data_IF_516492488353
#
_entry.id   IF_516492488353
#
_cell.length_a   1.000
_cell.length_b   1.000
_cell.length_c   1.000
_cell.angle_alpha   90.00
_cell.angle_beta   90.00
_cell.angle_gamma   90.00
#
_symmetry.space_group_name_H-M   'P 1'
#
loop_
_entity.id
_entity.type
_entity.pdbx_description
1 polymer ?
#
# COMPACT_ATOMS: atom_id res chain seq x y z
N UNK A 1 9.02 -2.33 -11.97
CA UNK A 1 10.18 -2.67 -10.89
C UNK A 1 9.51 -2.43 -9.61
N UNK A 2 10.53 -2.30 -8.74
CA UNK A 2 10.20 -1.60 -7.46
C UNK A 2 9.29 -0.75 -7.43
N UNK A 3 10.21 0.35 -7.97
CA UNK A 3 9.58 1.72 -7.44
C UNK A 3 8.30 2.04 -7.87
N UNK A 4 7.61 0.87 -8.71
CA UNK A 4 6.13 0.61 -9.23
C UNK A 4 5.23 0.73 -8.17
N UNK A 5 5.22 -0.05 -6.78
CA UNK A 5 4.68 -0.20 -6.11
C UNK A 5 4.87 0.98 -5.07
N UNK A 6 5.79 1.37 -4.56
CA UNK A 6 6.14 2.43 -4.07
C UNK A 6 5.77 3.81 -4.53
N UNK A 7 4.92 4.58 -5.88
CA UNK A 7 4.20 4.96 -6.53
C UNK A 7 3.20 5.18 -6.40
N UNK A 8 2.60 3.76 -6.80
CA UNK A 8 1.20 3.63 -6.13
C UNK A 8 0.48 3.51 -5.02
N UNK A 9 1.32 3.42 -4.02
CA UNK A 9 0.95 3.52 -2.50
C UNK A 9 1.49 4.93 -2.30
N UNK A 10 1.80 5.73 -3.18
CA UNK A 10 2.28 7.40 -2.68
C UNK A 10 0.46 8.21 -2.98
N UNK A 11 0.23 7.42 -4.54
CA UNK A 11 -0.52 8.45 -5.10
C UNK A 11 -1.69 7.47 -4.37
N UNK A 12 -1.86 6.46 -3.78
CA UNK A 12 -2.99 5.84 -2.98
C UNK A 12 -3.33 6.51 -1.87
N UNK A 13 -2.56 7.39 -0.94
CA UNK A 13 -2.08 7.84 0.11
C UNK A 13 -2.66 9.38 -0.13
N UNK A 14 -2.35 9.79 -1.18
CA UNK A 14 -2.42 11.18 -1.73
C UNK A 14 -3.91 11.37 -1.85
N UNK A 15 -4.12 10.22 -2.98
CA UNK A 15 -5.89 10.36 -3.49
C UNK A 15 -6.96 10.48 -2.42
N UNK A 16 -6.64 9.57 -1.17
CA UNK A 16 -7.44 9.25 -0.24
C UNK A 16 -7.17 9.99 1.14
N UNK A 17 -6.12 11.39 1.04
CA UNK A 17 -6.03 11.71 1.84
C UNK A 17 -5.39 11.27 3.46
N UNK A 18 -4.43 9.98 3.31
CA UNK A 18 -4.06 9.28 4.17
C UNK A 18 -3.10 9.49 4.39
N UNK A 19 -2.76 9.86 6.04
CA UNK A 19 -1.55 10.17 6.15
C UNK A 19 -0.57 8.45 6.34
N UNK A 20 0.08 8.59 6.33
CA UNK A 20 0.90 6.69 6.72
C UNK A 20 0.70 6.67 7.89
N UNK A 21 0.21 7.38 9.14
CA UNK A 21 -0.18 6.30 10.48
C UNK A 21 -1.75 6.11 10.11
N UNK A 22 -2.40 7.11 9.46
CA UNK A 22 -4.21 6.54 9.31
C UNK A 22 -3.92 5.03 7.91
N UNK A 23 -2.91 5.14 6.99
CA UNK A 23 -3.18 4.05 7.04
C UNK A 23 -2.51 2.55 7.03
N UNK A 24 -1.81 2.60 7.82
CA UNK A 24 -1.10 1.34 8.49
C UNK A 24 -2.20 0.94 9.63
N UNK A 25 -2.95 2.19 10.30
CA UNK A 25 -4.14 1.91 11.60
C UNK A 25 -5.13 1.29 10.80
N UNK A 26 -5.71 1.63 9.62
CA UNK A 26 -6.55 0.76 8.78
C UNK A 26 -5.86 -0.38 8.52
N UNK A 27 -4.77 -1.25 7.63
CA UNK A 27 -4.74 -1.89 7.75
C UNK A 27 -4.18 -3.13 9.10
N UNK A 28 -3.39 -2.15 9.86
CA UNK A 28 -3.61 -3.05 10.79
C UNK A 28 -1.98 -3.62 11.09
N UNK A 29 -1.27 -2.86 10.64
CA UNK A 29 0.41 -2.17 10.76
C UNK A 29 1.13 -1.47 11.29
N UNK A 30 2.31 -1.59 11.60
CA UNK A 30 2.95 -0.42 11.93
C UNK A 30 3.17 0.64 11.37
N UNK A 31 2.89 2.17 11.72
CA UNK A 31 3.28 3.11 10.74
C UNK A 31 4.91 2.56 10.23
N UNK A 32 5.85 2.44 11.17
CA UNK A 32 6.99 2.30 11.03
C UNK A 32 7.20 0.92 9.73
N UNK A 33 6.14 0.22 9.51
CA UNK A 33 6.35 -0.63 8.27
C UNK A 33 5.97 -0.05 7.10
N UNK A 34 5.01 1.11 7.21
CA UNK A 34 4.38 1.44 6.19
C UNK A 34 5.64 2.38 5.53
N UNK A 35 6.19 3.20 6.23
CA UNK A 35 7.47 4.32 6.18
C UNK A 35 8.78 3.16 5.05
N UNK A 36 8.57 2.16 5.61
CA UNK A 36 9.48 1.43 5.03
C UNK A 36 9.06 1.12 3.96
N UNK A 37 7.79 0.58 3.83
CA UNK A 37 7.42 0.55 2.29
C UNK A 37 8.15 1.50 1.40
N UNK A 38 7.54 2.49 1.83
CA UNK A 38 7.19 3.80 1.07
C UNK A 38 9.29 4.49 0.50
N UNK A 39 10.06 3.99 1.77
CA UNK A 39 11.49 3.87 1.29
C UNK A 39 11.97 2.71 0.52
N UNK A 40 11.31 1.99 -0.04
CA UNK A 40 11.98 0.92 -0.54
C UNK A 40 12.64 -0.18 0.19
N UNK A 41 12.86 -0.26 1.41
CA UNK A 41 13.83 -0.66 2.31
C UNK A 41 13.15 -2.34 2.60
N UNK A 42 11.96 -2.28 1.96
CA UNK A 42 10.89 -3.72 2.37
C UNK A 42 9.69 -3.68 1.66
N UNK A 43 9.01 -4.82 0.73
CA UNK A 43 8.13 -5.01 0.35
C UNK A 43 7.23 -5.55 0.83
N UNK A 44 5.63 -5.82 0.35
CA UNK A 44 4.72 -6.33 1.64
C UNK A 44 4.47 -7.48 0.70
N UNK A 45 4.39 -8.77 1.34
CA UNK A 45 4.41 -9.87 1.21
C UNK A 45 2.56 -10.28 0.37
N UNK A 46 2.90 -11.14 -0.06
CA UNK A 46 1.79 -11.39 -0.74
C UNK A 46 0.30 -11.85 0.49
N UNK A 47 0.60 -12.22 1.58
CA UNK A 47 -0.63 -12.21 2.11
C UNK A 47 -1.11 -10.78 2.65
N UNK A 48 0.42 -9.79 3.12
CA UNK A 48 -0.19 -8.14 3.81
C UNK A 48 -0.68 -7.51 2.61
N UNK A 49 -0.32 -7.88 1.19
CA UNK A 49 -0.54 -7.19 -0.29
C UNK A 49 -2.67 -7.93 0.12
N UNK A 50 -2.97 -9.22 -0.20
CA UNK A 50 -4.32 -9.16 0.42
C UNK A 50 -4.72 -8.27 1.57
N UNK A 51 -4.23 -8.46 2.71
CA UNK A 51 -4.64 -7.80 3.98
C UNK A 51 -4.97 -6.20 3.76
N UNK A 52 -4.13 -5.58 2.68
CA UNK A 52 -4.59 -4.16 1.94
C UNK A 52 -5.93 -4.15 1.26
N UNK A 53 -5.68 -5.01 0.72
CA UNK A 53 -7.24 -5.13 -0.37
C UNK A 53 -8.37 -5.28 0.56
N UNK A 54 -8.21 -6.06 1.64
CA UNK A 54 -8.90 -6.32 2.03
C UNK A 54 -9.41 -5.21 2.94
N UNK A 55 -9.00 -4.57 3.22
CA UNK A 55 -9.30 -3.09 4.28
C UNK A 55 -9.81 -2.19 3.42
N UNK A 56 -9.56 -2.22 2.10
CA UNK A 56 -9.91 -0.74 1.33
C UNK A 56 -10.74 -1.17 0.45
N UNK A 57 -11.00 -2.11 -0.11
CA UNK A 57 -11.68 -2.82 -0.83
C UNK A 57 -11.12 -2.49 -1.98
N UNK A 58 -10.07 -2.36 -2.50
CA UNK A 58 -9.64 -2.20 -3.67
C UNK A 58 -8.77 -3.80 -4.24
N UNK A 59 -8.45 -4.01 -5.33
CA UNK A 59 -7.85 -5.39 -5.79
C UNK A 59 -6.35 -5.26 -5.79
N UNK A 60 -5.55 -6.65 -5.24
CA UNK A 60 -4.34 -6.66 -4.81
C UNK A 60 -3.60 -6.32 -6.45
N UNK A 61 -3.90 -6.75 -7.56
CA UNK A 61 -4.12 -6.11 -8.97
C UNK A 61 -3.36 -4.81 -9.08
N UNK A 62 -4.61 -3.98 -8.41
CA UNK A 62 -4.06 -2.47 -8.67
C UNK A 62 -2.76 -1.86 -7.59
N UNK A 63 -2.10 -2.72 -6.69
CA UNK A 63 -1.29 -2.50 -5.68
C UNK A 63 -0.09 -3.03 -6.38
N UNK A 64 -0.02 -3.96 -7.41
CA UNK A 64 0.92 -4.78 -8.12
C UNK A 64 1.32 -4.21 -9.58
N UNK A 65 0.30 -3.03 -9.83
CA UNK A 65 0.86 -2.55 -11.25
C UNK A 65 0.08 -2.93 -12.47
N UNK A 66 -0.90 -4.36 -12.40
CA UNK A 66 -1.28 -4.85 -12.67
C UNK A 66 -2.50 -3.80 -13.73
N UNK A 67 -3.75 -3.29 -12.78
CA UNK A 67 -4.71 -2.87 -13.48
C UNK A 67 -4.44 -1.14 -12.58
N UNK A 68 -5.02 -0.22 -13.62
CA UNK A 68 -5.21 0.98 -12.82
C UNK A 68 -6.71 1.54 -12.17
N UNK A 69 -7.50 0.02 -12.15
CA UNK A 69 -8.60 0.13 -11.58
C UNK A 69 -8.25 -0.27 -10.34
N UNK A 70 -9.26 -0.03 -9.31
CA UNK A 70 -9.29 -0.09 -7.51
C UNK A 70 -9.86 -1.64 -8.27
#
# INVERSE_FOLDING_TARGET
MDNEFIQILKDFLKENNFSQSEFARRVGVKPSQVSEWLKGKAKPGYDMLKQISLAFGVSADYFLGITDNY
#
